data_IF_312865714301
#
_entry.id   IF_312865714301
#
_cell.length_a   1.000
_cell.length_b   1.000
_cell.length_c   1.000
_cell.angle_alpha   90.00
_cell.angle_beta   90.00
_cell.angle_gamma   90.00
#
_symmetry.space_group_name_H-M   'P 1'
#
loop_
_entity.id
_entity.type
_entity.pdbx_description
1 polymer ?
#
# COMPACT_ATOMS: atom_id res chain seq x y z
N UNK A 1 -54.78 -63.91 11.83
CA UNK A 1 -54.76 -62.60 12.55
C UNK A 1 -53.13 -62.15 11.99
N UNK A 2 -53.52 -60.83 11.34
CA UNK A 2 -51.95 -60.92 9.92
C UNK A 2 -51.90 -59.44 10.73
N UNK A 3 -50.94 -59.30 11.32
CA UNK A 3 -50.06 -58.03 11.89
C UNK A 3 -49.82 -57.04 10.76
N UNK A 4 -49.95 -56.03 10.30
CA UNK A 4 -49.40 -55.18 9.29
C UNK A 4 -48.12 -54.43 10.68
N UNK A 5 -46.95 -54.69 9.94
CA UNK A 5 -45.82 -53.27 10.61
C UNK A 5 -46.16 -52.20 9.92
N UNK A 6 -46.57 -50.86 10.28
CA UNK A 6 -45.94 -49.51 9.92
C UNK A 6 -44.54 -49.35 9.69
N UNK A 7 -43.95 -49.06 9.04
CA UNK A 7 -42.47 -48.24 9.26
C UNK A 7 -42.40 -46.77 9.05
N UNK A 8 -42.00 -45.95 9.92
CA UNK A 8 -41.90 -44.76 10.13
C UNK A 8 -41.07 -44.00 9.38
N UNK A 9 -40.84 -43.89 8.15
CA UNK A 9 -39.81 -43.11 7.43
C UNK A 9 -39.21 -41.60 8.37
N UNK A 10 -38.52 -41.83 8.94
CA UNK A 10 -37.71 -40.25 9.96
C UNK A 10 -37.00 -39.82 8.32
N UNK A 11 -37.33 -38.39 7.88
CA UNK A 11 -36.71 -38.19 6.88
C UNK A 11 -35.69 -37.11 7.65
N UNK A 12 -34.54 -37.03 7.99
CA UNK A 12 -33.35 -36.21 8.43
C UNK A 12 -33.31 -34.87 7.28
N UNK A 13 -33.63 -33.73 7.46
CA UNK A 13 -33.47 -33.14 6.46
C UNK A 13 -31.72 -32.21 6.95
N UNK A 14 -30.95 -32.76 6.31
CA UNK A 14 -29.42 -31.84 6.46
C UNK A 14 -29.56 -30.89 5.99
N UNK A 15 -29.87 -29.75 6.55
CA UNK A 15 -29.64 -28.73 6.60
C UNK A 15 -28.04 -28.09 5.83
N UNK A 16 -27.83 -28.09 4.84
CA UNK A 16 -26.35 -27.64 4.24
C UNK A 16 -26.46 -26.06 4.17
N UNK A 17 -26.27 -25.60 5.44
CA UNK A 17 -25.18 -24.07 5.61
C UNK A 17 -24.09 -23.71 4.49
N UNK A 18 -24.27 -23.46 3.37
CA UNK A 18 -23.50 -23.16 2.26
C UNK A 18 -22.64 -21.98 2.86
N UNK A 19 -21.80 -22.29 3.68
CA UNK A 19 -20.72 -21.00 3.99
C UNK A 19 -20.49 -20.14 2.76
N UNK A 20 -21.37 -19.25 2.35
CA UNK A 20 -21.09 -18.24 1.12
C UNK A 20 -19.37 -17.38 1.80
N UNK A 21 -18.30 -17.97 0.67
CA UNK A 21 -17.20 -17.52 0.85
C UNK A 21 -17.91 -15.84 0.50
N UNK A 22 -17.49 -14.76 0.52
CA UNK A 22 -17.72 -13.76 0.12
C UNK A 22 -16.93 -13.42 -1.21
N UNK A 23 -17.70 -13.55 -2.27
CA UNK A 23 -16.77 -13.16 -3.67
C UNK A 23 -16.12 -12.18 -3.98
N UNK A 24 -14.40 -12.39 -3.82
CA UNK A 24 -13.81 -11.76 -4.25
C UNK A 24 -14.04 -11.16 -6.06
N UNK A 25 -13.92 -10.03 -5.68
CA UNK A 25 -13.91 -9.18 -7.09
C UNK A 25 -12.67 -9.33 -7.86
N UNK A 26 -11.45 -9.45 -8.84
CA UNK A 26 -10.87 -9.15 -9.41
C UNK A 26 -10.61 -8.59 -10.42
N UNK A 27 -10.25 -7.30 -10.67
CA UNK A 27 -10.05 -6.57 -11.65
C UNK A 27 -8.37 -6.48 -12.44
N UNK A 28 -7.98 -7.07 -12.95
CA UNK A 28 -6.08 -7.10 -13.43
C UNK A 28 -5.62 -6.66 -13.96
N UNK A 29 -4.53 -6.03 -14.11
CA UNK A 29 -3.79 -4.73 -14.66
C UNK A 29 -4.90 -3.93 -15.37
N UNK A 30 -4.99 -3.00 -14.60
CA UNK A 30 -5.59 -1.37 -15.22
C UNK A 30 -4.40 -1.24 -15.21
N UNK A 31 -4.35 -0.21 -16.87
CA UNK A 31 -3.40 0.07 -17.30
C UNK A 31 -3.41 1.93 -16.35
N UNK A 32 -3.01 2.37 -15.83
CA UNK A 32 -2.81 4.04 -15.12
C UNK A 32 -1.48 4.96 -16.16
N UNK A 33 -0.78 4.37 -16.92
CA UNK A 33 -0.21 4.88 -17.78
C UNK A 33 0.63 4.35 -18.59
N UNK A 34 1.53 4.78 -19.74
CA UNK A 34 2.42 4.01 -20.32
C UNK A 34 3.72 4.60 -20.19
N UNK A 35 4.85 3.97 -20.49
CA UNK A 35 6.36 4.60 -20.49
C UNK A 35 7.54 3.89 -21.25
N UNK A 36 8.16 4.47 -21.49
CA UNK A 36 8.95 3.53 -23.06
C UNK A 36 8.60 2.39 -23.53
N UNK A 37 7.27 2.56 -23.88
CA UNK A 37 6.68 1.07 -24.50
C UNK A 37 6.32 0.62 -23.76
N UNK A 38 5.52 0.49 -22.28
CA UNK A 38 5.61 -0.31 -20.96
C UNK A 38 3.79 0.48 -21.49
N UNK A 39 3.66 -1.06 -20.56
CA UNK A 39 2.17 0.18 -19.79
C UNK A 39 2.86 -0.31 -18.09
N UNK A 40 1.97 0.69 -17.38
CA UNK A 40 2.16 1.23 -15.75
C UNK A 40 0.79 0.21 -15.25
N UNK A 41 1.06 -0.23 -14.41
CA UNK A 41 -0.52 -1.22 -14.07
C UNK A 41 -0.80 -1.16 -12.18
N UNK A 42 -2.24 -1.50 -12.13
CA UNK A 42 -2.65 -2.18 -10.86
C UNK A 42 -3.92 -2.58 -10.89
N UNK A 43 -3.56 -3.49 -9.89
CA UNK A 43 -4.83 -4.16 -10.05
C UNK A 43 -5.83 -4.33 -9.04
N UNK A 44 -7.21 -4.21 -8.74
CA UNK A 44 -8.26 -4.12 -7.75
C UNK A 44 -8.59 -5.30 -7.57
N UNK A 45 -8.78 -5.50 -6.03
CA UNK A 45 -9.18 -6.75 -5.48
C UNK A 45 -9.91 -5.59 -4.30
N UNK A 46 -11.81 -6.17 -4.81
CA UNK A 46 -12.92 -5.65 -4.29
C UNK A 46 -13.29 -7.02 -3.49
N UNK A 47 -13.43 -7.24 -2.24
CA UNK A 47 -14.74 -8.16 -1.69
C UNK A 47 -16.02 -7.56 -1.81
N UNK A 48 -16.14 -8.25 -1.63
CA UNK A 48 -18.61 -8.90 -1.46
C UNK A 48 -18.64 -7.08 -0.67
N UNK A 49 -18.35 -7.56 0.11
CA UNK A 49 -18.78 -6.27 1.60
C UNK A 49 -18.19 -5.18 1.41
N UNK A 50 -17.12 -4.66 0.43
CA UNK A 50 -16.30 -3.18 0.24
C UNK A 50 -17.04 -2.39 0.85
N UNK A 51 -16.53 -1.47 1.72
CA UNK A 51 -16.75 -0.34 2.72
C UNK A 51 -16.68 1.02 2.06
N UNK A 52 -15.77 1.05 1.01
CA UNK A 52 -15.91 1.96 -0.28
C UNK A 52 -14.82 3.22 0.29
N UNK A 53 -13.82 2.18 1.27
CA UNK A 53 -12.22 2.57 1.52
C UNK A 53 -11.40 1.70 0.65
N UNK A 54 -10.12 2.73 0.59
CA UNK A 54 -9.08 1.50 -0.51
C UNK A 54 -7.84 1.68 0.25
N UNK A 55 -7.03 0.51 0.02
CA UNK A 55 -5.81 0.30 0.26
C UNK A 55 -5.19 0.01 -0.87
N UNK A 56 -3.65 1.22 -0.75
CA UNK A 56 -2.91 0.79 -2.12
C UNK A 56 -1.68 0.36 -1.63
N UNK A 57 -1.05 -0.60 -1.78
CA UNK A 57 0.12 -1.41 -2.09
C UNK A 57 1.13 -1.25 -2.71
N UNK A 58 2.32 -0.51 -2.48
CA UNK A 58 3.59 0.10 -3.08
C UNK A 58 4.09 -1.64 -3.90
N UNK A 59 3.75 -2.00 -4.94
CA UNK A 59 4.70 -3.06 -4.94
C UNK A 59 6.55 -3.11 -5.40
N UNK A 60 7.14 -2.83 -4.34
CA UNK A 60 8.34 -2.18 -4.34
C UNK A 60 9.14 -3.01 -3.66
N UNK A 61 10.73 -2.91 -4.20
CA UNK A 61 11.59 -3.91 -3.22
C UNK A 61 13.14 -3.12 -3.92
N UNK A 62 13.72 -2.06 -2.72
CA UNK A 62 14.66 -1.41 -3.73
C UNK A 62 14.18 -0.77 -4.93
N UNK A 63 13.17 -0.29 -5.05
CA UNK A 63 12.83 0.16 -6.13
C UNK A 63 12.65 -0.51 -7.54
N UNK A 64 12.61 -2.28 -6.85
CA UNK A 64 12.43 -3.05 -8.14
C UNK A 64 10.59 -3.14 -8.04
N UNK A 65 9.93 -2.87 -8.77
CA UNK A 65 8.81 -3.62 -8.91
C UNK A 65 8.63 -4.64 -9.97
N UNK A 66 8.10 -5.62 -9.11
CA UNK A 66 7.88 -7.03 -10.72
C UNK A 66 6.30 -7.53 -10.19
N UNK A 67 6.05 -7.55 -11.42
CA UNK A 67 4.68 -8.12 -11.90
C UNK A 67 4.42 -9.62 -11.21
N UNK A 68 3.03 -9.65 -10.67
CA UNK A 68 2.80 -10.36 -10.03
C UNK A 68 1.22 -11.07 -10.11
N UNK A 69 0.75 -12.24 -10.67
CA UNK A 69 -0.67 -11.88 -10.63
C UNK A 69 -1.49 -11.31 -9.30
N UNK A 70 -2.54 -10.86 -9.86
CA UNK A 70 -3.26 -10.16 -8.52
C UNK A 70 -3.85 -11.11 -7.70
N UNK A 71 -4.18 -12.18 -8.22
CA UNK A 71 -4.44 -13.31 -6.79
C UNK A 71 -3.30 -13.60 -5.48
N UNK A 72 -2.25 -13.30 -5.74
CA UNK A 72 -0.95 -13.34 -4.61
C UNK A 72 -1.06 -12.25 -3.85
N UNK A 73 -2.32 -11.57 -3.98
CA UNK A 73 -2.00 -10.26 -3.27
C UNK A 73 -3.75 -10.72 -2.62
N UNK A 74 -4.38 -11.02 -3.14
CA UNK A 74 -5.38 -11.39 -2.04
C UNK A 74 -4.93 -12.52 -0.92
N UNK A 75 -3.95 -13.18 -0.78
CA UNK A 75 -3.53 -14.14 0.19
C UNK A 75 -2.71 -13.10 1.17
N UNK A 76 -2.47 -12.41 0.98
CA UNK A 76 -1.24 -11.06 1.15
C UNK A 76 -2.26 -10.23 2.40
N UNK A 77 -3.26 -9.48 2.32
CA UNK A 77 -4.11 -8.82 2.63
C UNK A 77 -5.33 -9.64 2.86
N UNK A 78 -5.94 -10.65 3.24
CA UNK A 78 -6.99 -11.35 3.66
C UNK A 78 -7.28 -10.45 4.63
N UNK A 79 -6.48 -9.99 5.99
CA UNK A 79 -7.19 -8.93 6.49
C UNK A 79 -7.66 -7.60 6.46
N UNK A 80 -7.00 -7.18 5.54
CA UNK A 80 -8.16 -6.04 5.16
C UNK A 80 -9.51 -6.23 4.08
N UNK A 81 -9.20 -7.45 3.04
CA UNK A 81 -9.89 -8.17 2.56
C UNK A 81 -11.38 -8.50 2.96
N UNK A 82 -11.02 -9.24 4.36
CA UNK A 82 -12.15 -9.52 5.59
C UNK A 82 -12.90 -8.18 5.97
N UNK A 83 -11.75 -6.56 6.35
CA UNK A 83 -12.54 -5.93 6.81
C UNK A 83 -13.02 -5.27 5.43
N UNK A 84 -13.26 -5.35 4.49
CA UNK A 84 -14.26 -4.52 3.49
C UNK A 84 -13.08 -3.54 2.92
N UNK A 85 -12.02 -3.69 3.08
CA UNK A 85 -10.87 -2.81 2.14
C UNK A 85 -11.11 -3.33 0.79
N UNK A 86 -10.92 -2.37 -0.38
CA UNK A 86 -10.65 -2.78 -1.64
C UNK A 86 -8.89 -2.52 -1.55
N UNK A 87 -8.68 -3.44 -2.09
CA UNK A 87 -6.89 -3.21 -2.34
C UNK A 87 -6.05 -3.37 -3.55
N UNK A 88 -5.48 -2.45 -3.43
CA UNK A 88 -4.67 -2.13 -4.79
C UNK A 88 -3.53 -2.13 -5.09
N UNK A 89 -3.02 -3.02 -5.56
CA UNK A 89 -1.57 -3.62 -5.69
C UNK A 89 -0.92 -2.76 -6.99
N UNK A 90 -0.26 -1.31 -6.76
CA UNK A 90 0.31 -0.83 -7.95
C UNK A 90 1.72 -1.25 -8.24
N UNK A 91 1.92 -0.96 -9.39
CA UNK A 91 3.58 -1.50 -10.07
C UNK A 91 3.80 -0.21 -10.49
N UNK A 92 5.10 0.03 -10.47
CA UNK A 92 5.96 1.51 -11.26
C UNK A 92 7.08 0.87 -12.35
N UNK A 93 7.46 1.82 -12.63
CA UNK A 93 8.78 1.51 -13.84
C UNK A 93 9.54 1.08 -12.95
N UNK A 94 10.38 -0.48 -13.35
CA UNK A 94 11.00 -0.87 -12.19
C UNK A 94 12.60 -0.97 -12.40
N UNK A 95 13.44 -0.55 -11.03
CA UNK A 95 15.24 -0.45 -11.37
C UNK A 95 15.45 -1.73 -12.33
N UNK A 96 16.42 -2.01 -12.81
CA UNK A 96 17.68 -0.92 -12.66
C UNK A 96 16.92 0.17 -14.02
N UNK A 97 16.62 0.21 -14.86
CA UNK A 97 15.93 0.93 -15.87
C UNK A 97 15.18 2.20 -15.70
N UNK A 98 14.70 2.04 -14.24
CA UNK A 98 14.29 3.11 -13.86
C UNK A 98 14.49 3.79 -12.50
N UNK A 99 14.82 4.86 -12.01
CA UNK A 99 15.04 5.55 -10.83
C UNK A 99 13.97 5.96 -9.92
N UNK A 100 14.37 6.30 -8.53
CA UNK A 100 13.53 6.46 -7.67
C UNK A 100 12.66 8.02 -7.79
N UNK A 101 13.15 8.95 -8.30
CA UNK A 101 12.13 9.71 -8.83
C UNK A 101 11.25 9.76 -9.64
N UNK A 102 11.77 8.82 -10.42
CA UNK A 102 10.55 7.76 -11.74
C UNK A 102 9.72 7.64 -10.85
N UNK A 103 10.40 6.63 -10.46
CA UNK A 103 8.95 5.65 -9.09
C UNK A 103 8.15 6.47 -8.60
N UNK A 104 8.51 7.69 -8.00
CA UNK A 104 7.64 8.19 -7.35
C UNK A 104 6.46 9.05 -8.41
N UNK A 105 6.95 9.43 -9.37
CA UNK A 105 6.33 9.99 -10.53
C UNK A 105 5.61 9.13 -11.09
N UNK A 106 5.41 7.57 -10.74
CA UNK A 106 4.45 6.80 -11.92
C UNK A 106 3.33 6.56 -10.75
N UNK A 107 3.76 6.25 -9.25
CA UNK A 107 3.32 6.30 -8.21
C UNK A 107 2.28 7.32 -7.65
N UNK A 108 2.92 7.94 -8.10
CA UNK A 108 1.75 9.64 -7.88
C UNK A 108 0.91 9.38 -9.24
N UNK A 109 1.30 9.61 -9.79
CA UNK A 109 0.28 9.28 -11.50
C UNK A 109 -0.56 8.06 -11.08
N UNK A 110 -0.41 6.82 -10.56
CA UNK A 110 -1.01 5.76 -10.31
C UNK A 110 -2.28 6.05 -8.78
N UNK A 111 -2.15 7.03 -7.90
CA UNK A 111 -3.14 7.78 -7.02
C UNK A 111 -4.26 8.36 -7.76
N UNK A 112 -3.47 9.39 -8.77
CA UNK A 112 -4.46 10.14 -9.85
C UNK A 112 -5.23 9.34 -10.41
N UNK A 113 -5.12 8.56 -11.13
CA UNK A 113 -5.28 7.75 -12.00
C UNK A 113 -6.63 6.88 -11.28
N UNK A 114 -6.22 6.14 -9.51
CA UNK A 114 -6.81 5.54 -8.80
C UNK A 114 -8.14 6.26 -8.51
N UNK A 115 -8.02 7.80 -8.29
CA UNK A 115 -9.34 9.15 -7.69
C UNK A 115 -10.20 9.67 -8.83
N UNK A 116 -9.48 9.73 -10.29
CA UNK A 116 -10.82 9.27 -11.43
C UNK A 116 -11.34 8.86 -11.56
N UNK A 117 -10.97 7.64 -11.31
CA UNK A 117 -12.07 6.26 -11.67
C UNK A 117 -12.09 5.78 -10.10
N UNK A 118 -12.37 6.10 -9.30
CA UNK A 118 -13.34 5.64 -7.85
C UNK A 118 -14.16 4.75 -8.29
N UNK A 119 -15.19 6.14 -8.72
CA UNK A 119 -16.50 5.72 -8.34
C UNK A 119 -16.85 3.99 -9.57
N UNK A 120 -15.79 4.10 -10.37
CA UNK A 120 -16.00 2.82 -11.33
C UNK A 120 -15.08 1.93 -10.33
N UNK A 121 -14.48 1.69 -9.10
CA UNK A 121 -14.24 0.56 -8.56
C UNK A 121 -14.91 0.58 -7.00
N UNK A 122 -16.23 1.78 -6.79
CA UNK A 122 -17.03 1.60 -5.64
C UNK A 122 -15.91 1.95 -4.53
N UNK A 123 -15.10 2.99 -5.04
CA UNK A 123 -14.25 3.89 -4.09
C UNK A 123 -14.38 5.11 -3.97
N UNK A 124 -14.66 5.71 -2.06
CA UNK A 124 -14.31 7.11 -1.86
C UNK A 124 -12.83 7.95 -1.94
N UNK A 125 -12.94 8.61 -3.08
CA UNK A 125 -11.22 8.87 -3.11
C UNK A 125 -10.75 9.53 -2.18
N UNK A 126 -11.77 10.08 -0.90
CA UNK A 126 -10.72 10.80 -0.14
C UNK A 126 -10.72 9.64 1.11
N UNK A 127 -11.21 8.37 1.11
CA UNK A 127 -10.83 7.62 1.62
C UNK A 127 -9.68 6.41 1.57
N UNK A 128 -8.70 6.94 0.83
CA UNK A 128 -7.17 5.92 0.06
C UNK A 128 -6.43 6.46 1.13
N UNK A 129 -5.46 5.08 1.37
CA UNK A 129 -4.75 4.91 2.72
C UNK A 129 -3.78 4.10 1.56
N UNK A 130 -2.04 4.56 1.88
CA UNK A 130 -0.89 4.01 1.22
C UNK A 130 -0.16 2.86 2.06
N UNK A 131 0.67 1.78 1.39
CA UNK A 131 1.60 1.04 2.27
C UNK A 131 2.63 0.55 1.48
N UNK A 132 3.22 0.18 1.91
CA UNK A 132 4.76 -0.57 1.59
C UNK A 132 5.48 -0.73 2.69
N UNK A 133 6.67 -1.65 1.94
CA UNK A 133 7.88 -1.77 2.76
C UNK A 133 9.07 -1.65 2.51
N UNK A 134 10.85 -0.89 3.11
CA UNK A 134 10.90 -0.52 2.62
C UNK A 134 11.48 0.18 1.32
N UNK A 135 11.98 0.25 0.08
CA UNK A 135 11.48 1.12 -0.85
C UNK A 135 9.97 1.64 -1.04
N UNK A 136 9.24 0.28 -0.96
CA UNK A 136 7.61 0.71 -1.04
C UNK A 136 7.08 1.60 0.40
N UNK A 137 7.35 1.47 1.29
CA UNK A 137 7.60 2.35 2.34
C UNK A 137 7.85 3.70 2.07
N UNK A 138 9.44 3.59 1.57
CA UNK A 138 9.20 5.03 0.99
C UNK A 138 8.55 5.96 0.32
N UNK A 139 8.03 5.23 -1.07
CA UNK A 139 7.03 5.64 -2.05
C UNK A 139 5.54 6.07 -1.00
N UNK A 140 5.22 5.11 -0.18
CA UNK A 140 4.29 5.88 0.95
C UNK A 140 4.37 6.93 1.22
N UNK A 141 5.31 7.54 2.13
CA UNK A 141 5.64 8.26 2.72
C UNK A 141 5.63 9.81 2.27
N UNK A 142 6.55 9.64 0.93
CA UNK A 142 6.15 10.47 -0.46
C UNK A 142 4.97 10.80 -1.18
N UNK A 143 4.38 9.80 -0.69
CA UNK A 143 2.92 10.38 -1.45
C UNK A 143 2.25 11.00 -0.18
N UNK A 144 2.09 10.89 0.30
CA UNK A 144 1.72 11.78 1.76
C UNK A 144 1.45 12.82 2.06
N UNK A 145 3.24 13.24 1.76
CA UNK A 145 4.21 14.19 2.31
C UNK A 145 4.62 15.18 1.28
N UNK A 146 4.95 14.80 0.15
CA UNK A 146 4.76 15.70 -1.14
C UNK A 146 3.37 15.48 -2.25
N UNK A 147 2.35 15.52 -1.64
CA UNK A 147 1.04 15.51 -2.38
C UNK A 147 0.58 17.10 -3.20
N UNK A 148 0.05 16.83 -3.76
CA UNK A 148 -0.51 18.09 -4.56
C UNK A 148 -2.18 18.14 -5.06
N UNK A 149 -2.78 19.21 -5.64
CA UNK A 149 -4.19 19.49 -5.96
C UNK A 149 -3.98 18.90 -7.43
N UNK A 150 -3.08 18.73 -8.01
CA UNK A 150 -2.86 18.32 -9.52
C UNK A 150 -3.03 20.11 -10.24
N UNK A 151 -3.19 19.56 -11.37
CA UNK A 151 -2.62 20.62 -12.52
C UNK A 151 -3.91 21.08 -13.16
N UNK A 152 -4.35 22.28 -12.76
CA UNK A 152 -5.82 22.47 -13.56
C UNK A 152 -5.31 22.99 -14.82
N UNK A 153 -6.43 22.53 -15.27
CA UNK A 153 -6.48 22.33 -17.17
C UNK A 153 -5.06 21.75 -18.14
N UNK A 154 -4.63 20.32 -17.02
CA UNK A 154 -3.56 19.65 -17.33
C UNK A 154 -4.33 19.14 -19.20
N UNK A 155 -3.92 18.66 -20.03
CA UNK A 155 -4.28 17.87 -20.96
C UNK A 155 -4.49 16.34 -20.71
N UNK A 156 -3.52 15.94 -19.57
CA UNK A 156 -4.07 14.86 -19.33
C UNK A 156 -5.06 14.95 -18.30
N UNK A 157 -5.75 14.42 -18.04
CA UNK A 157 -7.57 14.42 -17.23
C UNK A 157 -6.68 13.67 -15.93
N UNK A 158 -5.72 12.85 -15.83
CA UNK A 158 -5.40 12.01 -14.27
C UNK A 158 -4.46 13.39 -13.91
N UNK A 159 -3.69 14.13 -14.31
CA UNK A 159 -2.81 15.12 -14.24
C UNK A 159 -3.85 16.01 -13.40
N UNK A 160 -5.23 16.27 -13.64
CA UNK A 160 -5.86 17.38 -13.19
C UNK A 160 -6.53 16.66 -11.73
N UNK A 161 -6.44 15.69 -11.24
CA UNK A 161 -7.05 14.92 -9.83
C UNK A 161 -5.82 15.24 -8.93
N UNK A 162 -5.72 15.58 -7.20
CA UNK A 162 -5.26 15.14 -6.44
C UNK A 162 -4.23 13.90 -6.48
N UNK A 163 -2.77 13.84 -5.46
CA UNK A 163 -2.67 12.97 -5.16
C UNK A 163 -2.13 12.77 -3.86
N UNK A 164 -3.41 13.03 -3.33
CA UNK A 164 -2.98 13.20 -1.62
C UNK A 164 -4.01 11.88 -1.30
N UNK A 165 -3.59 11.67 -0.15
CA UNK A 165 -4.17 10.10 0.54
C UNK A 165 -4.44 10.49 2.26
N UNK A 166 -5.17 9.81 2.75
CA UNK A 166 -5.81 9.86 3.85
C UNK A 166 -5.35 9.22 5.03
N UNK A 167 -4.41 7.91 4.65
CA UNK A 167 -3.69 7.72 6.03
C UNK A 167 -2.29 7.03 4.92
N UNK A 168 -0.95 6.58 5.88
CA UNK A 168 0.20 5.66 5.55
C UNK A 168 0.20 4.93 6.85
N UNK A 169 0.37 3.37 6.28
CA UNK A 169 1.54 2.48 6.87
C UNK A 169 2.97 2.40 6.40
N UNK A 170 3.76 2.63 6.80
CA UNK A 170 5.00 2.49 6.24
C UNK A 170 5.98 1.86 7.24
N UNK A 171 6.50 0.66 6.54
CA UNK A 171 7.05 -0.33 6.96
C UNK A 171 8.65 -0.24 7.01
N UNK A 172 9.72 -0.31 7.88
CA UNK A 172 10.97 0.30 7.73
C UNK A 172 11.53 0.87 6.28
N UNK A 173 11.09 2.02 5.69
CA UNK A 173 11.46 2.89 4.87
C UNK A 173 12.75 3.49 5.45
N UNK A 174 13.30 3.52 4.02
CA UNK A 174 14.46 4.87 3.99
C UNK A 174 14.31 6.05 3.69
N UNK A 175 14.20 7.12 4.72
CA UNK A 175 13.53 8.41 4.86
C UNK A 175 14.20 9.41 4.48
N UNK A 176 15.96 9.44 4.10
CA UNK A 176 16.64 10.13 3.75
C UNK A 176 18.07 9.59 2.45
N UNK A 177 17.33 9.96 1.38
CA UNK A 177 18.34 9.51 0.13
C UNK A 177 19.70 10.24 0.16
N UNK A 178 20.06 11.70 0.31
CA UNK A 178 21.25 12.55 0.37
C UNK A 178 22.83 11.81 0.54
N UNK A 179 22.28 10.68 1.77
CA UNK A 179 23.71 9.99 1.24
C UNK A 179 23.94 8.43 1.01
N UNK A 180 23.12 8.20 0.38
CA UNK A 180 23.17 6.92 -0.18
C UNK A 180 22.47 6.74 -1.88
N UNK A 181 22.47 8.13 -2.26
CA UNK A 181 22.47 8.55 -4.02
C UNK A 181 23.67 8.37 -4.42
N UNK A 182 23.62 7.49 -5.74
CA UNK A 182 24.74 7.42 -6.28
C UNK A 182 25.02 6.26 -6.77
N UNK A 183 25.71 5.86 -7.45
CA UNK A 183 26.62 4.28 -8.11
C UNK A 183 25.89 3.49 -7.11
N UNK A 184 25.45 2.33 -7.50
CA UNK A 184 24.73 1.34 -6.65
C UNK A 184 24.59 -0.09 -6.97
N UNK A 185 25.45 -1.18 -7.19
CA UNK A 185 25.47 -2.11 -8.02
C UNK A 185 24.07 -3.29 -6.85
N UNK A 186 23.69 -2.88 -5.77
CA UNK A 186 23.16 -3.50 -5.37
C UNK A 186 21.19 -2.99 -5.31
N UNK A 187 21.26 -1.80 -5.07
CA UNK A 187 20.22 -0.67 -5.33
C UNK A 187 20.31 0.14 -6.61
N UNK A 188 19.98 0.02 -8.15
CA UNK A 188 20.40 0.77 -9.17
C UNK A 188 19.62 2.19 -9.77
N UNK A 189 18.92 1.76 -8.48
CA UNK A 189 17.81 2.98 -8.57
C UNK A 189 18.22 4.29 -7.90
N UNK A 190 19.09 3.97 -6.83
CA UNK A 190 19.45 5.58 -6.44
C UNK A 190 20.61 5.91 -7.34
N UNK A 191 21.24 5.46 -8.16
CA UNK A 191 21.77 6.15 -9.22
C UNK A 191 21.25 6.92 -10.13
N UNK A 192 21.25 7.80 -9.52
CA UNK A 192 20.66 9.69 -10.28
C UNK A 192 21.18 10.80 -9.64
N UNK A 193 21.25 11.51 -9.94
CA UNK A 193 22.11 12.96 -9.71
C UNK A 193 21.27 13.15 -8.42
N UNK A 194 22.64 13.51 -7.19
CA UNK A 194 22.78 13.99 -5.82
C UNK A 194 21.82 15.05 -5.66
N UNK A 195 21.78 15.67 -6.53
CA UNK A 195 21.07 17.24 -6.38
C UNK A 195 19.64 16.70 -6.24
N UNK A 196 19.31 15.77 -6.55
CA UNK A 196 17.42 15.27 -6.83
C UNK A 196 17.58 14.94 -5.38
N UNK A 197 18.24 14.48 -4.77
CA UNK A 197 18.01 13.73 -3.56
C UNK A 197 16.98 14.30 -2.41
N UNK A 198 17.77 15.49 -1.99
CA UNK A 198 16.49 16.16 -1.28
C UNK A 198 14.84 15.94 -1.81
N UNK A 199 14.23 16.47 -3.09
CA UNK A 199 13.25 16.39 -3.61
C UNK A 199 12.45 14.84 -3.64
N UNK A 200 13.34 13.99 -2.91
CA UNK A 200 12.76 12.67 -2.77
C UNK A 200 12.91 12.26 -1.10
N UNK A 201 13.76 12.74 -0.11
CA UNK A 201 13.70 12.87 0.58
C UNK A 201 12.58 12.75 1.67
N UNK A 202 11.68 11.78 2.25
CA UNK A 202 10.44 11.76 3.34
C UNK A 202 10.97 12.85 3.79
N UNK A 203 11.83 12.86 5.05
CA UNK A 203 12.33 13.29 6.23
C UNK A 203 12.29 15.16 6.02
N UNK A 204 12.86 15.41 4.87
CA UNK A 204 12.63 16.98 3.97
C UNK A 204 11.29 17.59 3.73
N UNK A 205 9.98 16.74 4.11
CA UNK A 205 8.69 17.24 3.60
C UNK A 205 7.51 17.26 4.58
N UNK A 206 7.78 17.15 5.92
CA UNK A 206 7.17 16.61 7.29
C UNK A 206 6.21 17.92 7.12
N UNK A 207 5.06 18.17 6.91
CA UNK A 207 4.32 19.16 7.16
C UNK A 207 3.10 18.70 8.19
N UNK A 208 2.64 19.92 8.98
CA UNK A 208 1.35 19.75 10.02
C UNK A 208 0.61 19.50 9.03
N UNK A 209 -0.12 19.36 7.82
CA UNK A 209 -0.99 19.01 7.01
C UNK A 209 -0.80 17.54 6.31
N UNK A 210 0.17 17.35 6.77
CA UNK A 210 0.52 15.52 6.43
C UNK A 210 -0.88 14.70 7.36
N UNK A 211 -1.23 13.63 5.79
CA UNK A 211 -1.88 12.50 6.88
C UNK A 211 -1.57 11.98 8.00
N UNK A 212 -2.52 10.72 8.66
CA UNK A 212 -1.91 10.21 9.63
C UNK A 212 -0.73 9.45 9.36
N UNK A 213 0.47 8.45 10.25
CA UNK A 213 1.27 8.14 9.71
C UNK A 213 1.38 7.40 10.81
N UNK A 214 1.83 5.58 10.29
CA UNK A 214 2.00 4.58 11.31
C UNK A 214 3.39 3.97 10.72
N UNK A 215 4.57 4.28 11.88
CA UNK A 215 6.35 3.59 11.11
C UNK A 215 6.21 2.46 11.92
N UNK A 216 6.19 1.14 11.03
CA UNK A 216 6.62 0.03 11.90
C UNK A 216 7.81 -0.59 11.48
N UNK A 217 9.25 -0.87 12.70
CA UNK A 217 10.43 -0.94 12.31
C UNK A 217 11.16 -1.97 13.06
N UNK A 218 12.01 -2.69 12.76
CA UNK A 218 12.55 -3.97 13.72
C UNK A 218 13.79 -2.96 14.05
N UNK A 219 14.15 -3.59 15.58
CA UNK A 219 15.68 -2.86 15.82
C UNK A 219 16.63 -3.92 15.46
N UNK A 220 16.39 -5.07 14.76
CA UNK A 220 17.56 -5.81 14.55
C UNK A 220 17.76 -5.74 12.59
N UNK A 221 16.98 -4.17 12.21
CA UNK A 221 17.05 -4.43 10.59
C UNK A 221 18.66 -3.81 10.18
N UNK A 222 19.40 -4.93 9.45
CA UNK A 222 20.50 -4.41 8.97
C UNK A 222 20.58 -4.14 7.95
N UNK A 223 19.52 -3.81 7.36
CA UNK A 223 19.76 -3.52 5.52
C UNK A 223 18.89 -1.33 5.77
N UNK A 224 17.79 -1.35 6.73
CA UNK A 224 17.87 -0.10 6.38
C UNK A 224 17.75 0.15 8.16
N UNK A 225 18.62 0.80 8.77
CA UNK A 225 18.60 1.06 9.96
C UNK A 225 17.46 2.15 10.76
N UNK A 226 17.29 0.97 11.77
CA UNK A 226 15.89 1.92 12.77
C UNK A 226 15.97 3.52 13.06
N UNK A 227 16.95 3.52 13.18
CA UNK A 227 17.83 5.46 12.97
C UNK A 227 16.69 6.14 11.81
N UNK A 228 16.28 5.83 10.31
CA UNK A 228 15.74 5.99 10.00
C UNK A 228 14.21 6.64 10.25
N UNK A 229 13.76 5.52 11.01
CA UNK A 229 12.26 5.98 11.78
C UNK A 229 12.23 6.42 12.93
N UNK A 230 13.25 6.36 13.26
CA UNK A 230 13.05 7.15 14.68
C UNK A 230 13.80 8.43 14.16
N UNK A 231 14.51 9.27 13.31
CA UNK A 231 14.55 10.71 12.74
C UNK A 231 13.58 11.04 12.37
N UNK A 232 12.87 10.25 11.86
CA UNK A 232 11.35 10.19 10.91
C UNK A 232 10.34 10.89 12.05
N UNK A 233 9.81 9.81 13.44
CA UNK A 233 9.44 10.34 14.10
C UNK A 233 9.50 11.50 14.74
N UNK A 234 10.41 12.17 15.16
CA UNK A 234 11.04 13.13 15.56
C UNK A 234 11.06 14.38 14.74
N UNK A 235 10.50 14.18 13.65
CA UNK A 235 10.21 15.51 12.46
C UNK A 235 8.81 15.60 12.30
N UNK A 236 7.90 14.23 12.46
CA UNK A 236 6.67 14.42 12.86
C UNK A 236 6.51 15.08 14.23
N UNK A 237 7.21 14.97 14.82
CA UNK A 237 6.58 15.44 16.61
C UNK A 237 6.88 16.81 16.45
N UNK A 238 7.79 17.16 16.17
CA UNK A 238 8.17 18.33 15.62
C UNK A 238 7.29 19.36 14.99
N UNK A 239 6.54 18.68 13.89
CA UNK A 239 5.86 19.36 12.99
C UNK A 239 4.15 19.22 13.13
N UNK A 240 4.28 18.68 14.67
CA UNK A 240 2.64 18.34 14.96
C UNK A 240 2.09 17.36 14.28
N UNK A 241 2.43 16.27 13.79
CA UNK A 241 1.71 15.58 12.71
C UNK A 241 0.96 14.26 13.53
N UNK A 242 0.02 13.68 13.19
CA UNK A 242 -0.55 12.42 14.07
C UNK A 242 -0.03 11.60 13.60
N UNK A 243 0.95 10.88 14.40
CA UNK A 243 1.57 9.77 14.23
C UNK A 243 2.09 8.93 15.13
N UNK A 244 2.52 7.60 14.66
CA UNK A 244 2.68 6.56 16.05
C UNK A 244 3.95 5.74 15.51
N UNK A 245 4.90 5.69 16.12
CA UNK A 245 6.46 4.86 16.21
C UNK A 245 6.36 3.65 16.56
N UNK A 246 6.48 2.18 15.70
CA UNK A 246 6.18 1.01 16.69
C UNK A 246 7.64 0.32 16.24
N UNK A 247 8.05 -0.13 17.03
CA UNK A 247 9.39 -0.85 17.44
C UNK A 247 8.74 -2.34 17.33
N UNK A 248 9.41 -3.65 16.32
CA UNK A 248 9.24 -4.64 16.67
C UNK A 248 10.46 -5.46 17.06
N UNK A 249 10.69 -5.62 18.68
CA UNK A 249 11.78 -6.26 18.68
C UNK A 249 12.82 -7.87 18.04
N UNK A 250 13.58 -7.53 17.86
CA UNK A 250 14.32 -8.75 17.64
C UNK A 250 14.23 -8.66 15.99
N UNK A 251 13.19 -8.17 15.35
CA UNK A 251 13.09 -8.37 13.73
C UNK A 251 13.96 -7.63 12.80
N UNK A 252 14.30 -8.29 12.03
CA UNK A 252 15.08 -7.61 10.63
C UNK A 252 14.54 -6.91 9.25
N UNK A 253 14.89 -6.73 8.41
CA UNK A 253 14.61 -6.67 7.40
C UNK A 253 13.41 -7.01 6.87
N UNK A 254 12.45 -6.77 6.27
CA UNK A 254 10.99 -7.61 6.29
C UNK A 254 10.81 -8.46 7.48
N UNK A 255 9.55 -8.36 7.88
CA UNK A 255 8.88 -8.96 8.73
C UNK A 255 8.27 -10.64 8.58
N UNK A 256 8.30 -11.68 9.21
CA UNK A 256 7.84 -13.09 8.92
C UNK A 256 7.68 -13.98 10.01
N UNK A 257 6.60 -14.37 9.74
CA UNK A 257 6.08 -15.58 11.07
C UNK A 257 5.13 -14.35 12.05
N UNK A 258 5.07 -14.65 13.32
CA UNK A 258 4.63 -13.96 14.25
C UNK A 258 4.82 -12.02 14.50
N UNK A 259 5.80 -11.78 13.73
CA UNK A 259 6.57 -10.23 13.98
C UNK A 259 5.58 -9.58 12.68
N UNK A 260 5.33 -10.43 11.44
CA UNK A 260 4.78 -10.34 10.25
C UNK A 260 3.03 -10.67 10.43
N UNK A 261 2.32 -11.14 11.01
CA UNK A 261 1.04 -11.11 11.95
C UNK A 261 0.84 -9.91 12.69
N UNK A 262 1.75 -9.46 13.72
CA UNK A 262 1.75 -8.68 14.28
C UNK A 262 1.61 -7.31 13.51
N UNK A 263 2.05 -7.27 13.04
CA UNK A 263 2.62 -5.80 11.99
C UNK A 263 1.14 -5.65 10.99
N UNK A 264 1.14 -6.58 10.68
CA UNK A 264 -0.20 -6.68 9.44
C UNK A 264 -1.88 -6.18 10.20
N UNK A 265 -1.85 -6.93 11.99
CA UNK A 265 -2.40 -6.51 12.56
C UNK A 265 -3.11 -4.81 13.24
N UNK A 266 -1.32 -3.99 13.41
CA UNK A 266 -1.15 -3.33 13.82
C UNK A 266 -1.58 -1.78 12.52
N UNK A 267 -1.28 -2.18 10.92
CA UNK A 267 -1.91 -1.89 9.52
C UNK A 267 -3.20 -1.60 9.78
N UNK A 268 -3.92 -2.70 9.99
CA UNK A 268 -5.63 -2.91 9.68
C UNK A 268 -6.11 -2.33 10.71
N UNK A 269 -5.35 -1.74 12.23
CA UNK A 269 -6.43 -0.90 13.23
C UNK A 269 -6.09 0.31 12.68
N UNK A 270 -5.07 0.55 12.01
CA UNK A 270 -4.66 2.26 11.94
C UNK A 270 -5.59 2.44 10.70
N UNK A 271 -5.91 1.56 9.85
CA UNK A 271 -6.50 1.98 8.27
C UNK A 271 -7.97 2.42 8.83
N UNK A 272 -8.55 1.45 9.87
CA UNK A 272 -9.79 1.03 10.41
C UNK A 272 -9.97 2.23 11.24
N UNK A 273 -9.15 2.87 11.89
CA UNK A 273 -9.13 4.01 12.88
C UNK A 273 -9.24 5.42 12.00
N UNK A 274 -8.50 5.66 10.45
CA UNK A 274 -8.70 7.06 10.26
C UNK A 274 -9.24 6.83 8.45
N UNK A 275 -10.04 5.15 8.16
CA UNK A 275 -10.72 5.69 6.71
C UNK A 275 -12.18 5.00 6.83
N UNK A 276 -12.31 4.38 8.34
CA UNK A 276 -13.81 4.32 8.50
C UNK A 276 -14.34 4.83 9.60
#
# INVERSE_FOLDING_TARGET
>A
MKMTKTYLLVAIALLFTSTSFAELSIKSDVIYGHKDGMALVYSVLQPENANGAAIVFMVSGGWFSRWSPAQRYASRFDDMLDAGFTVIPVHHGSAPRYRVPEAYADVSRAIRHIKLHAGQHGIDPDRIGVTGGSAGGHLSLMLGMDSDAGINGDRDEVMRNSNDVAAIVAYFPPVDLREITGPNDRFPALDFEPAKAAAISPILHADPTDPPILLIHGDADELVEISNSVDMQAEFEKQHITSEFVTIPGAGHGFRGEDATQAAAMRLDWFKRYLL
#
